data_IF_626306965852
#
_entry.id   IF_626306965852
#
_cell.length_a   1.000
_cell.length_b   1.000
_cell.length_c   1.000
_cell.angle_alpha   90.00
_cell.angle_beta   90.00
_cell.angle_gamma   90.00
#
_symmetry.space_group_name_H-M   'P 1'
#
loop_
_entity.id
_entity.type
_entity.pdbx_description
1 polymer ?
#
# COMPACT_ATOMS: atom_id res chain seq x y z
N UNK A 1 -12.86 -5.45 23.77
CA UNK A 1 -12.47 -4.69 22.29
C UNK A 1 -11.47 -3.44 23.02
N UNK A 2 -10.14 -3.80 23.03
CA UNK A 2 -9.59 -2.77 23.80
C UNK A 2 -9.37 -1.76 23.21
N UNK A 3 -9.40 0.22 23.64
CA UNK A 3 -9.47 0.93 23.09
C UNK A 3 -7.97 1.07 22.73
N UNK A 4 -6.68 1.00 22.96
CA UNK A 4 -5.25 0.56 22.52
C UNK A 4 -5.37 -0.03 21.79
N UNK A 5 -6.28 -0.89 20.74
CA UNK A 5 -5.66 -0.96 19.59
C UNK A 5 -6.38 -0.21 18.13
N UNK A 6 -7.33 0.78 18.72
CA UNK A 6 -7.91 1.58 17.80
C UNK A 6 -7.04 3.11 18.03
N UNK A 7 -6.16 3.05 19.10
CA UNK A 7 -5.39 3.73 18.82
C UNK A 7 -4.21 4.14 18.18
N UNK A 8 -3.32 2.45 18.09
CA UNK A 8 -2.72 2.07 17.42
C UNK A 8 -2.66 2.01 16.07
N UNK A 9 -3.92 1.67 15.32
CA UNK A 9 -4.25 1.55 14.12
C UNK A 9 -4.41 2.95 13.85
N UNK A 10 -5.04 4.09 14.29
CA UNK A 10 -4.88 5.40 14.03
C UNK A 10 -3.62 5.55 13.36
N UNK A 11 -2.43 5.41 14.69
CA UNK A 11 -1.29 6.49 14.68
C UNK A 11 -0.39 5.41 13.40
N UNK A 12 -0.95 4.34 12.92
CA UNK A 12 -0.29 3.65 11.99
C UNK A 12 -1.16 4.02 10.61
N UNK A 13 -2.09 4.06 10.89
CA UNK A 13 -2.54 4.97 9.30
C UNK A 13 -2.30 6.37 9.36
N UNK A 14 -1.90 6.97 10.00
CA UNK A 14 -1.90 8.85 9.95
C UNK A 14 -0.23 8.57 10.03
N UNK A 15 0.59 7.70 10.18
CA UNK A 15 2.51 7.52 9.81
C UNK A 15 2.24 7.47 8.21
N UNK A 16 1.99 6.76 8.27
CA UNK A 16 1.82 6.38 6.49
C UNK A 16 1.35 7.11 5.68
N UNK A 17 -0.02 7.66 5.99
CA UNK A 17 -0.16 9.14 5.01
C UNK A 17 0.47 10.14 5.24
N UNK A 18 0.91 10.61 6.42
CA UNK A 18 1.86 11.56 6.67
C UNK A 18 3.36 11.03 5.55
N UNK A 19 3.85 10.02 5.75
CA UNK A 19 4.70 9.91 5.21
C UNK A 19 4.67 9.64 3.23
N UNK A 20 3.90 9.45 3.16
CA UNK A 20 3.49 10.19 1.71
C UNK A 20 4.04 11.47 0.87
N UNK A 21 2.95 12.43 1.57
CA UNK A 21 3.55 14.36 1.82
C UNK A 21 4.74 14.45 1.78
N UNK A 22 5.85 13.89 3.24
CA UNK A 22 6.66 14.30 3.56
C UNK A 22 7.69 13.84 2.66
N UNK A 23 7.87 12.30 1.86
CA UNK A 23 8.63 12.68 0.74
C UNK A 23 8.56 13.07 -0.25
N UNK A 24 6.93 13.71 -0.63
CA UNK A 24 6.87 14.78 -1.58
C UNK A 24 7.61 15.95 -1.64
N UNK A 25 7.51 17.07 -0.33
CA UNK A 25 8.17 17.87 0.42
C UNK A 25 9.42 18.19 -0.02
N UNK A 26 10.23 16.96 0.66
CA UNK A 26 11.86 16.65 -0.20
C UNK A 26 12.26 16.94 -0.95
N UNK A 27 11.18 16.45 -2.38
CA UNK A 27 11.78 16.68 -3.78
C UNK A 27 11.70 18.02 -4.20
N UNK A 28 10.44 18.38 -3.79
CA UNK A 28 10.12 19.81 -4.46
C UNK A 28 10.66 20.83 -3.68
N UNK A 29 11.06 20.62 -2.17
CA UNK A 29 12.37 21.65 -1.68
C UNK A 29 13.35 21.61 -2.47
N UNK A 30 14.44 20.62 -3.21
CA UNK A 30 15.36 20.70 -3.33
C UNK A 30 15.34 21.26 -4.49
N UNK A 31 14.05 20.53 -5.83
CA UNK A 31 13.62 21.32 -7.01
C UNK A 31 13.35 22.75 -6.68
N UNK A 32 12.84 23.22 -6.11
CA UNK A 32 12.82 24.77 -5.46
C UNK A 32 14.15 25.24 -5.33
N UNK A 33 14.60 25.22 -4.66
CA UNK A 33 15.95 25.28 -4.15
C UNK A 33 16.81 25.41 -4.99
N UNK A 34 17.00 24.64 -6.26
CA UNK A 34 17.88 24.37 -7.23
C UNK A 34 17.59 25.45 -7.94
N UNK A 35 16.35 25.65 -8.65
CA UNK A 35 15.97 26.73 -9.64
C UNK A 35 15.83 28.11 -9.38
N UNK A 36 15.60 28.45 -7.97
CA UNK A 36 16.00 29.66 -7.27
C UNK A 36 17.36 30.15 -7.46
N UNK A 37 18.58 28.75 -6.72
CA UNK A 37 19.55 29.15 -6.82
C UNK A 37 20.58 29.01 -7.67
N UNK A 38 20.22 28.59 -8.60
CA UNK A 38 20.80 28.49 -10.14
C UNK A 38 20.55 28.63 -10.92
N UNK A 39 18.96 29.44 -10.85
CA UNK A 39 18.61 30.47 -11.51
C UNK A 39 19.04 32.12 -11.59
N UNK A 40 19.31 32.66 -9.93
CA UNK A 40 19.76 33.71 -9.67
C UNK A 40 21.57 33.66 -10.02
N UNK A 41 22.27 32.39 -9.79
CA UNK A 41 23.74 32.23 -10.15
C UNK A 41 23.62 32.87 -11.60
N UNK A 42 23.06 32.11 -12.54
CA UNK A 42 22.97 32.35 -14.17
C UNK A 42 22.57 33.70 -14.38
N UNK A 43 21.68 34.60 -13.61
CA UNK A 43 20.95 35.90 -13.62
C UNK A 43 21.98 36.98 -13.48
N UNK A 44 22.54 36.52 -12.41
CA UNK A 44 23.95 37.19 -11.84
C UNK A 44 25.63 37.28 -12.76
N UNK A 45 26.07 36.46 -13.69
CA UNK A 45 27.23 35.53 -13.68
C UNK A 45 26.79 36.28 -15.26
N UNK A 46 28.04 36.79 -15.19
CA UNK A 46 28.12 37.00 -17.01
C UNK A 46 28.86 35.76 -17.55
N UNK A 47 28.64 35.64 -19.06
CA UNK A 47 29.03 34.51 -19.62
C UNK A 47 30.55 34.68 -19.48
N UNK A 48 31.15 35.53 -19.74
CA UNK A 48 32.63 35.62 -19.79
C UNK A 48 33.52 35.84 -18.25
N UNK A 49 33.86 34.15 -18.01
CA UNK A 49 35.11 34.31 -17.09
C UNK A 49 35.26 32.85 -16.45
N UNK A 50 36.02 32.39 -15.29
CA UNK A 50 36.47 31.17 -14.92
C UNK A 50 35.13 30.48 -13.92
N UNK A 51 35.02 32.13 -13.82
CA UNK A 51 33.55 31.71 -12.62
C UNK A 51 31.92 31.56 -13.19
N UNK A 52 31.96 31.36 -14.32
CA UNK A 52 30.96 30.61 -15.19
C UNK A 52 30.51 29.36 -15.24
N UNK A 53 32.04 28.82 -15.67
CA UNK A 53 32.18 27.48 -16.30
C UNK A 53 32.65 26.82 -14.72
N UNK A 54 32.79 27.01 -13.27
CA UNK A 54 32.36 26.68 -12.44
C UNK A 54 31.42 26.46 -11.81
N UNK A 55 30.46 27.48 -12.28
CA UNK A 55 29.02 27.87 -11.82
C UNK A 55 28.65 26.49 -12.42
N UNK A 56 28.30 26.21 -13.88
CA UNK A 56 28.32 25.33 -14.23
C UNK A 56 28.53 24.07 -13.81
N UNK A 57 29.55 24.51 -13.79
CA UNK A 57 30.07 22.66 -13.12
C UNK A 57 29.27 21.92 -11.99
N UNK A 58 28.97 23.19 -11.04
CA UNK A 58 28.41 23.10 -10.02
C UNK A 58 26.81 22.98 -9.92
N UNK A 59 26.25 23.59 -11.07
CA UNK A 59 24.80 23.42 -11.29
C UNK A 59 24.83 21.79 -12.05
N UNK A 60 25.96 21.86 -12.87
CA UNK A 60 25.31 20.21 -13.72
C UNK A 60 25.61 18.99 -12.39
N UNK A 61 26.53 19.29 -11.80
CA UNK A 61 26.73 18.35 -10.46
C UNK A 61 25.48 18.08 -9.63
N UNK A 62 25.05 19.28 -9.49
CA UNK A 62 23.81 19.59 -8.25
C UNK A 62 22.44 19.39 -9.13
N UNK A 63 22.32 19.28 -10.35
CA UNK A 63 21.34 18.92 -11.56
C UNK A 63 20.99 17.18 -11.53
N UNK A 64 22.34 16.80 -11.03
CA UNK A 64 23.04 15.48 -11.21
C UNK A 64 22.24 14.57 -9.86
N UNK A 65 22.37 15.43 -8.82
CA UNK A 65 21.86 14.66 -7.62
C UNK A 65 19.96 15.30 -7.77
N UNK A 66 19.78 16.17 -8.50
CA UNK A 66 18.03 15.87 -8.83
C UNK A 66 17.79 15.27 -9.68
N UNK A 67 18.33 14.30 -10.02
CA UNK A 67 17.69 13.52 -11.34
C UNK A 67 18.27 12.48 -10.51
N UNK A 68 18.58 12.18 -9.69
CA UNK A 68 18.71 10.69 -8.60
C UNK A 68 17.17 10.86 -8.08
N UNK A 69 17.27 11.78 -7.37
CA UNK A 69 16.12 12.36 -6.63
C UNK A 69 14.90 11.89 -6.95
N UNK A 70 15.07 12.51 -8.03
CA UNK A 70 13.73 12.62 -9.21
C UNK A 70 13.34 10.49 -9.63
N UNK A 71 14.47 10.39 -9.48
CA UNK A 71 14.52 8.80 -10.36
C UNK A 71 13.95 8.02 -9.11
N UNK A 72 14.36 8.19 -7.33
CA UNK A 72 13.95 7.63 -6.78
C UNK A 72 12.62 8.15 -6.14
N UNK A 73 12.26 9.34 -6.46
CA UNK A 73 10.33 9.65 -6.56
C UNK A 73 9.60 8.78 -7.17
N UNK A 74 9.88 8.24 -8.74
CA UNK A 74 9.31 7.72 -9.23
C UNK A 74 9.47 5.92 -9.10
N UNK A 75 10.44 5.69 -8.13
CA UNK A 75 10.42 4.27 -7.83
C UNK A 75 9.60 3.83 -6.56
N UNK A 76 9.63 4.91 -5.56
CA UNK A 76 8.89 5.11 -4.22
C UNK A 76 7.12 4.89 -5.06
N UNK A 77 7.25 5.80 -5.93
CA UNK A 77 5.90 5.63 -6.56
C UNK A 77 5.13 4.05 -6.80
N UNK A 78 6.36 3.41 -7.53
CA UNK A 78 6.30 1.99 -8.31
C UNK A 78 6.17 1.18 -6.90
N UNK A 79 7.06 1.44 -6.26
CA UNK A 79 7.01 0.46 -5.16
C UNK A 79 5.78 0.68 -3.99
N UNK A 80 5.27 1.69 -4.02
CA UNK A 80 4.14 1.75 -2.93
C UNK A 80 2.75 1.15 -3.96
N UNK A 81 2.53 1.48 -5.17
CA UNK A 81 1.19 0.46 -5.73
C UNK A 81 1.72 -1.35 -5.42
N UNK A 82 3.32 -1.45 -5.51
CA UNK A 82 3.11 -3.02 -5.62
C UNK A 82 2.81 -3.15 -3.78
N UNK A 83 3.46 -2.95 -2.96
CA UNK A 83 3.09 -2.67 -1.69
C UNK A 83 1.37 -2.65 -1.40
N UNK A 84 0.55 -1.82 -2.06
CA UNK A 84 -1.07 -1.79 -2.11
C UNK A 84 -1.55 -3.19 -2.65
N UNK A 85 -0.96 -4.11 -4.19
CA UNK A 85 -1.53 -4.97 -4.27
C UNK A 85 -1.08 -6.33 -3.31
N UNK A 86 0.05 -6.71 -2.95
CA UNK A 86 0.21 -7.31 -2.20
C UNK A 86 -0.55 -7.25 -0.81
N UNK A 87 -0.82 -5.84 -0.25
CA UNK A 87 -1.79 -6.01 0.96
C UNK A 87 -3.82 -6.35 0.94
N UNK A 88 -3.68 -5.80 -0.80
CA UNK A 88 -4.90 -6.27 -1.15
C UNK A 88 -5.15 -7.69 -1.16
N UNK A 89 -4.11 -8.35 -2.19
CA UNK A 89 -3.93 -10.02 -2.13
C UNK A 89 -4.23 -10.54 -0.94
N UNK A 90 -3.40 -9.97 0.15
CA UNK A 90 -3.34 -10.54 1.43
C UNK A 90 -4.70 -10.47 2.28
N UNK A 91 -5.74 -9.03 1.94
CA UNK A 91 -6.58 -8.78 2.69
C UNK A 91 -7.41 -9.76 1.85
N UNK A 92 -7.26 -9.95 0.71
CA UNK A 92 -8.66 -10.97 0.00
C UNK A 92 -8.78 -12.40 -0.07
N UNK A 93 -7.37 -12.88 0.52
CA UNK A 93 -7.21 -14.06 0.74
C UNK A 93 -7.93 -14.61 2.51
N UNK A 94 -7.50 -13.49 3.38
CA UNK A 94 -8.20 -13.16 4.77
C UNK A 94 -9.33 -13.13 4.88
N UNK A 95 -10.29 -12.58 4.06
CA UNK A 95 -11.67 -12.59 3.98
C UNK A 95 -12.04 -13.78 2.87
N UNK A 96 -11.51 -13.71 2.28
CA UNK A 96 -11.84 -15.48 1.49
C UNK A 96 -11.81 -16.77 2.36
N UNK A 97 -10.55 -16.99 3.24
CA UNK A 97 -11.19 -17.55 4.54
C UNK A 97 -11.89 -17.81 5.84
N UNK A 98 -12.47 -16.39 5.99
CA UNK A 98 -12.95 -16.18 6.60
C UNK A 98 -14.63 -16.75 6.61
N UNK A 99 -15.12 -15.83 4.99
CA UNK A 99 -16.17 -16.74 4.28
C UNK A 99 -16.44 -18.29 4.45
N UNK A 100 -15.17 -18.57 3.76
CA UNK A 100 -15.44 -20.14 3.72
C UNK A 100 -15.51 -20.63 5.31
N UNK A 101 -14.98 -19.81 6.01
CA UNK A 101 -14.95 -20.75 7.87
C UNK A 101 -16.73 -20.37 8.05
N UNK A 102 -17.29 -19.17 8.03
CA UNK A 102 -18.32 -19.17 8.06
C UNK A 102 -19.34 -19.92 7.32
N UNK A 103 -18.82 -20.17 6.02
CA UNK A 103 -19.71 -20.96 5.37
C UNK A 103 -20.04 -22.67 5.90
N UNK A 104 -18.72 -23.02 6.38
CA UNK A 104 -18.43 -24.66 6.79
C UNK A 104 -19.00 -24.41 7.96
N UNK A 105 -19.16 -23.41 8.87
CA UNK A 105 -19.53 -23.29 10.60
C UNK A 105 -21.21 -23.29 10.25
N UNK A 106 -21.81 -22.18 8.92
CA UNK A 106 -23.26 -22.69 8.71
C UNK A 106 -23.65 -23.99 8.29
N UNK A 107 -22.63 -24.23 7.22
CA UNK A 107 -23.32 -25.87 7.13
C UNK A 107 -22.81 -26.62 8.21
N UNK A 108 -22.45 -26.99 9.15
CA UNK A 108 -22.26 -28.06 9.67
C UNK A 108 -23.58 -27.43 11.06
N UNK A 109 -23.95 -26.16 11.29
CA UNK A 109 -24.83 -26.02 11.89
C UNK A 109 -26.07 -26.44 11.40
N UNK A 110 -26.71 -26.30 10.47
CA UNK A 110 -27.65 -26.72 9.52
C UNK A 110 -27.86 -28.38 9.74
N UNK A 111 -26.94 -29.15 9.81
CA UNK A 111 -26.82 -30.57 9.99
C UNK A 111 -27.28 -30.96 11.78
N UNK A 112 -27.39 -29.79 12.46
CA UNK A 112 -27.42 -30.08 14.37
C UNK A 112 -28.93 -29.61 14.26
N UNK A 113 -29.86 -29.98 14.58
CA UNK A 113 -31.20 -29.59 14.97
C UNK A 113 -31.62 -29.91 16.57
N UNK A 114 -32.19 -29.36 16.99
CA UNK A 114 -32.56 -29.54 18.44
C UNK A 114 -33.47 -29.88 18.87
N UNK A 115 -33.69 -30.85 19.79
CA UNK A 115 -35.50 -31.89 20.25
C UNK A 115 -35.32 -31.12 21.07
N UNK A 116 -36.46 -31.29 21.76
CA UNK A 116 -37.65 -30.69 22.36
C UNK A 116 -37.38 -30.57 24.00
N UNK A 117 -36.24 -31.48 23.76
CA UNK A 117 -35.46 -32.03 25.16
C UNK A 117 -34.22 -30.96 25.56
N UNK A 118 -33.76 -30.60 24.77
CA UNK A 118 -32.47 -29.94 24.56
C UNK A 118 -31.11 -30.22 23.92
N UNK A 119 -31.39 -31.87 23.77
CA UNK A 119 -29.96 -32.53 23.31
C UNK A 119 -29.78 -32.12 21.84
N UNK A 120 -28.75 -32.49 21.74
CA UNK A 120 -27.99 -32.40 19.93
C UNK A 120 -28.39 -34.09 19.23
N UNK A 121 -28.92 -33.65 18.64
CA UNK A 121 -29.22 -34.57 17.09
C UNK A 121 -28.40 -34.60 15.96
N UNK A 122 -27.93 -35.29 15.81
CA UNK A 122 -26.79 -35.73 14.40
C UNK A 122 -27.60 -35.74 13.04
N UNK A 123 -27.82 -34.97 12.45
CA UNK A 123 -28.74 -35.25 11.76
C UNK A 123 -27.72 -36.50 10.09
N UNK A 124 -28.08 -37.91 10.12
CA UNK A 124 -27.03 -38.61 9.34
C UNK A 124 -28.27 -38.68 8.13
N UNK A 125 -28.22 -37.53 7.22
CA UNK A 125 -27.98 -37.66 5.60
C UNK A 125 -27.40 -38.98 5.10
N UNK A 126 -28.38 -39.86 5.10
CA UNK A 126 -27.95 -41.00 4.39
C UNK A 126 -27.99 -40.46 2.66
N UNK A 127 -26.49 -41.01 1.88
CA UNK A 127 -26.31 -40.22 0.60
C UNK A 127 -27.47 -40.80 -0.07
N UNK A 128 -28.33 -40.03 -0.69
CA UNK A 128 -29.77 -40.02 -2.05
C UNK A 128 -28.31 -40.36 -3.22
N UNK A 129 -27.83 -41.66 -3.43
CA UNK A 129 -26.88 -41.58 -4.65
C UNK A 129 -27.26 -41.40 -5.64
N UNK A 130 -26.18 -40.77 -6.88
CA UNK A 130 -26.65 -40.19 -7.84
C UNK A 130 -27.41 -41.00 -8.99
N UNK A 131 -28.30 -40.88 -9.46
CA UNK A 131 -28.85 -40.94 -10.18
C UNK A 131 -29.22 -40.95 -11.46
N UNK A 132 -28.33 -41.70 -12.43
CA UNK A 132 -27.97 -41.88 -13.75
C UNK A 132 -28.80 -41.90 -14.27
N UNK A 133 -28.84 -40.56 -14.73
CA UNK A 133 -29.83 -40.72 -16.09
C UNK A 133 -29.18 -40.93 -17.05
N UNK A 134 -28.95 -42.21 -17.48
CA UNK A 134 -29.27 -42.61 -18.90
C UNK A 134 -30.12 -42.07 -19.97
N UNK A 135 -30.19 -41.44 -21.12
CA UNK A 135 -30.69 -41.61 -22.29
C UNK A 135 -29.87 -40.10 -22.96
#
# INVERSE_FOLDING_TARGET
MSKNTMEQDYAEIRKRITNRYNNRAEFFSHLVAFLVVNGLIWLLLQPEGTWFTIAGIFSGLWGMGLVIHFIQYLMKEAQERAIEKEIERERAWRRGSDEMQEGEIKRKRDRLTLNHDGELMEIVEEDDAPVRRRR
#
